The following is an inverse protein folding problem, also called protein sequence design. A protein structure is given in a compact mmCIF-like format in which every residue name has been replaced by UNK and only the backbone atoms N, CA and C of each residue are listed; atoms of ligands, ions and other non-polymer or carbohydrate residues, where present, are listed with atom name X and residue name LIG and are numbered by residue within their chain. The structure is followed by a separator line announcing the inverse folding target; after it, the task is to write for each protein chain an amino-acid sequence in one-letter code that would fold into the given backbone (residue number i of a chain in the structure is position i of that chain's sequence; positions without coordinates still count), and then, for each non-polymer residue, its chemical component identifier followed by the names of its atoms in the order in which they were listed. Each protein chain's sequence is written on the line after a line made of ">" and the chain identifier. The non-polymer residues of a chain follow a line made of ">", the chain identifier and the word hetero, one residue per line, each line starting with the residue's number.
data_IF_605308777956
#
_entry.id   IF_605308777956
#
_cell.length_a   1.000
_cell.length_b   1.000
_cell.length_c   1.000
_cell.angle_alpha   90.00
_cell.angle_beta   90.00
_cell.angle_gamma   90.00
#
_symmetry.space_group_name_H-M   'P 1'
#
loop_
_entity.id
_entity.type
_entity.pdbx_description
1 polymer ?
#
# COMPACT_ATOMS: atom_id res chain seq x y z
N UNK A 1 -39.34 -81.62 23.01
CA UNK A 1 -39.00 -80.59 22.27
C UNK A 1 -37.50 -81.05 21.34
N UNK A 2 -37.66 -81.24 20.52
CA UNK A 2 -36.33 -81.16 19.72
C UNK A 2 -35.98 -80.00 18.74
N UNK A 3 -35.37 -79.14 19.01
CA UNK A 3 -34.89 -77.75 18.71
C UNK A 3 -33.78 -78.04 17.56
N UNK A 4 -34.62 -77.84 16.03
CA UNK A 4 -33.51 -77.67 15.38
C UNK A 4 -32.92 -76.70 15.19
N UNK A 5 -31.40 -76.68 14.62
CA UNK A 5 -30.70 -75.73 14.79
C UNK A 5 -30.76 -75.65 12.96
N UNK A 6 -31.21 -74.35 12.91
CA UNK A 6 -31.58 -74.30 11.22
C UNK A 6 -30.12 -73.42 10.91
N UNK A 7 -28.82 -74.35 10.39
CA UNK A 7 -27.75 -73.18 10.01
C UNK A 7 -28.31 -72.38 9.04
N UNK A 8 -28.11 -71.18 8.76
CA UNK A 8 -28.27 -69.97 7.97
C UNK A 8 -27.01 -69.91 7.36
N UNK A 9 -26.80 -70.49 6.30
CA UNK A 9 -25.43 -70.49 5.79
C UNK A 9 -25.61 -69.21 4.90
N UNK A 10 -24.60 -68.22 5.59
CA UNK A 10 -24.30 -66.91 4.78
C UNK A 10 -23.48 -66.96 3.70
N UNK A 11 -24.19 -66.43 2.18
CA UNK A 11 -23.38 -66.32 1.19
C UNK A 11 -22.70 -65.25 0.55
N UNK A 12 -21.28 -65.62 0.96
CA UNK A 12 -19.92 -64.42 0.37
C UNK A 12 -19.97 -64.45 -1.07
N UNK A 13 -19.97 -63.13 -1.22
CA UNK A 13 -19.12 -62.66 -2.69
C UNK A 13 -17.69 -63.14 -3.03
N UNK A 14 -17.57 -64.00 -3.84
CA UNK A 14 -15.98 -63.99 -4.28
C UNK A 14 -15.46 -63.61 -5.38
N UNK A 15 -14.61 -63.65 -5.86
CA UNK A 15 -13.67 -62.92 -6.88
C UNK A 15 -13.25 -64.38 -7.71
N UNK A 16 -12.83 -63.90 -9.19
CA UNK A 16 -11.80 -64.48 -9.83
C UNK A 16 -10.14 -63.96 -9.75
N UNK A 17 -9.30 -64.64 -9.03
CA UNK A 17 -8.06 -63.93 -8.99
C UNK A 17 -7.79 -63.93 -10.87
N UNK A 18 -6.96 -62.78 -11.09
CA UNK A 18 -6.15 -62.41 -12.59
C UNK A 18 -5.02 -62.90 -12.66
N UNK A 19 -4.47 -63.75 -11.61
CA UNK A 19 -2.88 -64.44 -12.13
C UNK A 19 -3.30 -65.00 -13.11
N UNK A 20 -2.35 -64.94 -14.01
CA UNK A 20 -2.00 -66.41 -14.99
C UNK A 20 -0.77 -66.68 -14.80
N UNK A 21 -0.32 -68.21 -15.21
CA UNK A 21 0.86 -68.86 -15.29
C UNK A 21 0.75 -69.21 -16.36
N UNK A 22 2.28 -69.06 -16.85
CA UNK A 22 2.65 -69.43 -18.43
C UNK A 22 3.41 -70.21 -18.39
N UNK A 23 3.75 -71.51 -18.71
CA UNK A 23 4.99 -72.48 -18.84
C UNK A 23 5.43 -71.96 -19.83
N UNK A 24 6.85 -72.29 -19.51
CA UNK A 24 7.91 -72.33 -20.63
C UNK A 24 8.51 -73.26 -21.01
N UNK A 25 8.82 -73.76 -22.30
CA UNK A 25 8.69 -75.26 -22.71
C UNK A 25 10.28 -75.02 -23.66
N UNK A 26 11.02 -76.17 -23.98
CA UNK A 26 11.87 -76.35 -24.14
C UNK A 26 12.14 -75.89 -26.04
N UNK A 27 11.02 -76.27 -26.64
CA UNK A 27 10.22 -75.76 -28.00
C UNK A 27 9.31 -75.51 -28.76
N UNK A 28 9.18 -74.84 -29.30
CA UNK A 28 8.03 -75.08 -30.10
C UNK A 28 6.38 -75.32 -29.89
N UNK A 29 5.65 -75.79 -29.03
CA UNK A 29 4.64 -76.70 -29.18
C UNK A 29 4.55 -77.10 -27.58
N UNK A 30 3.52 -77.73 -27.59
CA UNK A 30 2.82 -78.54 -26.70
C UNK A 30 3.55 -79.78 -26.17
N UNK A 31 3.87 -80.41 -26.82
CA UNK A 31 4.57 -81.80 -27.03
C UNK A 31 5.95 -81.46 -26.41
N UNK A 32 6.87 -80.24 -26.06
CA UNK A 32 7.89 -79.71 -26.14
C UNK A 32 7.91 -80.16 -24.27
N UNK A 33 8.52 -80.72 -23.66
CA UNK A 33 9.23 -80.44 -22.01
C UNK A 33 8.92 -78.92 -21.61
N UNK A 34 8.32 -78.60 -20.46
CA UNK A 34 8.53 -77.88 -19.84
C UNK A 34 9.47 -77.51 -18.81
N UNK A 35 10.44 -76.54 -18.81
CA UNK A 35 11.76 -76.01 -18.16
C UNK A 35 11.14 -75.15 -17.00
N UNK A 36 9.92 -74.37 -16.84
CA UNK A 36 9.60 -73.50 -16.06
C UNK A 36 8.00 -73.73 -15.99
N UNK A 37 7.84 -74.16 -14.88
CA UNK A 37 6.20 -74.97 -15.06
C UNK A 37 5.43 -73.33 -14.57
N UNK A 38 5.85 -72.49 -14.10
CA UNK A 38 4.54 -71.26 -13.26
C UNK A 38 5.54 -69.80 -13.92
N UNK A 39 5.72 -69.50 -14.62
CA UNK A 39 6.21 -67.87 -15.17
C UNK A 39 4.66 -66.86 -14.72
N UNK A 40 4.64 -66.49 -13.48
CA UNK A 40 3.34 -65.26 -13.34
C UNK A 40 3.35 -64.00 -14.27
N UNK A 41 2.00 -63.42 -14.50
CA UNK A 41 1.75 -62.45 -15.52
C UNK A 41 2.75 -61.29 -15.34
N UNK A 42 2.81 -60.15 -15.48
CA UNK A 42 3.53 -59.18 -15.87
C UNK A 42 5.03 -59.43 -15.40
N UNK A 43 5.59 -60.71 -15.86
CA UNK A 43 7.38 -61.05 -15.65
C UNK A 43 7.77 -60.35 -16.99
N UNK A 44 8.55 -59.40 -16.83
CA UNK A 44 9.40 -59.30 -17.77
C UNK A 44 9.92 -60.08 -18.43
N UNK A 45 9.89 -60.25 -19.50
CA UNK A 45 10.98 -61.13 -20.94
C UNK A 45 11.20 -60.48 -22.12
N UNK A 46 12.63 -61.07 -22.32
CA UNK A 46 13.37 -60.56 -23.71
C UNK A 46 12.75 -61.47 -24.41
N UNK A 47 12.53 -60.83 -25.63
CA UNK A 47 12.04 -61.48 -26.91
C UNK A 47 13.24 -61.92 -27.83
N UNK A 48 13.28 -63.05 -27.95
CA UNK A 48 14.25 -63.48 -28.96
C UNK A 48 14.37 -63.81 -30.19
N UNK A 49 13.16 -64.39 -30.19
CA UNK A 49 12.64 -65.04 -32.22
C UNK A 49 10.92 -65.33 -31.81
N UNK A 50 10.32 -65.23 -32.93
CA UNK A 50 9.11 -65.07 -32.96
C UNK A 50 8.95 -66.03 -34.06
N UNK A 51 8.22 -67.40 -34.19
CA UNK A 51 7.83 -68.58 -35.05
C UNK A 51 6.71 -68.14 -35.19
N UNK A 52 5.86 -68.60 -36.90
CA UNK A 52 5.00 -68.79 -36.76
C UNK A 52 4.40 -70.06 -36.70
N UNK A 53 4.68 -70.81 -36.01
CA UNK A 53 4.00 -71.82 -35.04
C UNK A 53 3.19 -71.18 -34.02
N UNK A 54 3.23 -69.98 -34.04
CA UNK A 54 2.71 -69.37 -32.33
C UNK A 54 3.59 -69.41 -31.26
N UNK A 55 4.18 -69.83 -31.28
CA UNK A 55 5.00 -70.01 -30.18
C UNK A 55 6.18 -68.99 -30.51
N UNK A 56 6.96 -68.53 -29.22
CA UNK A 56 7.70 -67.13 -28.84
C UNK A 56 9.12 -67.82 -28.27
N UNK A 57 10.01 -67.60 -28.57
CA UNK A 57 11.32 -67.63 -27.99
C UNK A 57 11.63 -66.60 -26.89
N UNK A 58 11.58 -66.60 -25.80
CA UNK A 58 12.26 -65.89 -24.59
C UNK A 58 12.83 -66.30 -24.19
N UNK A 59 13.78 -65.29 -23.39
CA UNK A 59 14.74 -65.35 -22.36
C UNK A 59 14.24 -64.85 -20.99
N UNK A 60 14.34 -65.58 -19.66
CA UNK A 60 13.47 -65.28 -18.43
C UNK A 60 14.78 -64.60 -17.51
N UNK A 61 13.85 -63.66 -16.55
CA UNK A 61 14.84 -62.50 -15.94
C UNK A 61 15.86 -64.03 -15.21
N UNK A 62 15.31 -65.09 -15.00
CA UNK A 62 16.69 -66.18 -14.18
C UNK A 62 17.65 -66.87 -15.29
N UNK A 63 17.39 -65.93 -16.63
CA UNK A 63 18.68 -66.45 -17.61
C UNK A 63 18.09 -67.65 -18.66
N UNK A 64 16.95 -68.66 -18.15
CA UNK A 64 16.60 -69.13 -18.89
C UNK A 64 15.92 -69.19 -20.26
N UNK A 65 16.38 -69.87 -21.38
CA UNK A 65 16.12 -69.47 -22.59
C UNK A 65 14.61 -70.76 -23.38
N UNK A 66 13.99 -70.03 -23.68
CA UNK A 66 12.76 -71.29 -23.96
C UNK A 66 11.70 -70.84 -25.04
N UNK A 67 10.73 -71.74 -24.69
CA UNK A 67 9.50 -71.06 -25.69
C UNK A 67 8.29 -70.95 -25.16
N UNK A 68 7.45 -69.65 -25.07
CA UNK A 68 6.38 -69.52 -24.60
C UNK A 68 4.98 -69.41 -25.98
N UNK A 69 3.72 -69.74 -25.31
CA UNK A 69 2.84 -69.51 -26.50
C UNK A 69 2.80 -67.63 -26.36
N UNK A 70 2.41 -67.78 -28.38
CA UNK A 70 2.47 -65.88 -28.47
C UNK A 70 1.27 -65.37 -27.90
N UNK A 71 0.47 -66.27 -27.60
CA UNK A 71 -1.11 -65.22 -27.13
C UNK A 71 -1.27 -64.91 -25.92
N UNK A 72 0.12 -64.86 -25.23
CA UNK A 72 0.16 -64.51 -23.53
C UNK A 72 0.89 -63.62 -23.51
N UNK A 73 2.04 -63.30 -25.15
CA UNK A 73 2.43 -62.30 -24.69
C UNK A 73 1.85 -60.83 -25.00
N UNK A 74 2.28 -59.96 -24.35
CA UNK A 74 2.02 -58.17 -24.69
C UNK A 74 3.02 -57.34 -24.61
N UNK A 75 3.20 -56.11 -25.93
CA UNK A 75 4.47 -55.44 -25.60
C UNK A 75 4.41 -54.10 -24.73
N UNK A 76 3.14 -54.32 -24.11
CA UNK A 76 2.90 -53.37 -23.11
C UNK A 76 2.54 -54.26 -21.50
N UNK A 77 2.98 -53.67 -20.15
CA UNK A 77 2.83 -53.90 -18.61
C UNK A 77 1.47 -54.24 -18.44
N UNK A 78 1.45 -55.55 -17.44
CA UNK A 78 0.00 -55.61 -16.80
C UNK A 78 -0.55 -54.66 -16.65
N UNK A 79 -2.42 -54.63 -16.48
CA UNK A 79 -3.07 -54.00 -15.91
C UNK A 79 -2.95 -53.52 -14.54
N UNK A 80 -2.50 -54.52 -13.73
CA UNK A 80 -1.97 -53.89 -12.48
C UNK A 80 -1.18 -53.10 -12.25
N UNK A 81 0.25 -53.31 -13.17
CA UNK A 81 1.38 -52.50 -13.03
C UNK A 81 1.11 -51.18 -13.69
N UNK A 82 0.32 -51.31 -14.86
CA UNK A 82 -0.11 -49.80 -15.13
C UNK A 82 -1.08 -48.90 -14.06
N UNK A 83 -2.12 -49.56 -13.46
CA UNK A 83 -2.81 -48.91 -12.44
C UNK A 83 -1.58 -48.77 -11.03
N UNK A 84 -1.11 -49.43 -10.68
CA UNK A 84 0.22 -49.29 -9.74
C UNK A 84 0.70 -47.71 -9.95
N UNK A 85 1.41 -47.86 -11.41
CA UNK A 85 2.06 -46.39 -11.98
C UNK A 85 0.90 -44.82 -12.25
N UNK A 86 -0.56 -45.64 -12.93
CA UNK A 86 -1.30 -44.14 -12.62
C UNK A 86 -1.22 -43.81 -11.31
N UNK A 87 -1.78 -44.66 -10.42
CA UNK A 87 -1.87 -43.77 -9.03
C UNK A 87 -0.42 -43.17 -8.58
N UNK A 88 0.42 -43.71 -8.38
CA UNK A 88 1.49 -43.14 -8.37
C UNK A 88 1.50 -41.92 -8.80
N UNK A 89 1.69 -41.75 -10.36
CA UNK A 89 1.71 -40.21 -11.02
C UNK A 89 0.35 -39.22 -10.78
N UNK A 90 -1.04 -40.23 -10.27
CA UNK A 90 -2.27 -39.36 -10.04
C UNK A 90 -1.74 -38.82 -8.08
N UNK A 91 -1.43 -39.15 -7.63
CA UNK A 91 -1.04 -39.00 -5.93
C UNK A 91 0.12 -38.09 -6.13
N UNK A 92 1.18 -37.90 -7.15
CA UNK A 92 2.26 -36.92 -7.23
C UNK A 92 1.47 -35.70 -7.80
N UNK A 93 0.56 -35.71 -8.89
CA UNK A 93 0.10 -34.78 -9.74
C UNK A 93 -1.01 -33.98 -8.36
N UNK A 94 -1.60 -34.65 -7.72
CA UNK A 94 -2.35 -34.07 -6.50
C UNK A 94 -1.33 -33.44 -5.70
N UNK A 95 -0.67 -34.17 -5.18
CA UNK A 95 0.51 -33.09 -4.75
C UNK A 95 1.17 -31.93 -4.99
N UNK A 96 2.02 -32.16 -6.04
CA UNK A 96 2.04 -30.90 -7.34
C UNK A 96 1.10 -29.63 -7.02
N UNK A 97 0.22 -30.30 -7.60
CA UNK A 97 -1.56 -29.54 -7.95
C UNK A 97 -1.43 -28.45 -6.30
N UNK A 98 -1.74 -29.15 -5.26
CA UNK A 98 -1.82 -28.98 -4.12
C UNK A 98 -0.71 -27.79 -3.80
N UNK A 99 0.35 -28.34 -4.04
CA UNK A 99 1.85 -27.42 -3.69
C UNK A 99 1.57 -25.90 -4.53
N UNK A 100 1.03 -26.21 -5.50
CA UNK A 100 1.39 -24.96 -7.05
C UNK A 100 -0.19 -23.95 -6.48
N UNK A 101 -1.18 -24.78 -5.91
CA UNK A 101 -2.42 -23.54 -4.93
C UNK A 101 -2.31 -23.08 -4.12
N UNK A 102 -1.22 -23.56 -3.16
CA UNK A 102 -0.82 -23.26 -1.55
C UNK A 102 0.08 -21.70 -2.37
N UNK A 103 1.16 -22.01 -3.21
CA UNK A 103 1.90 -20.95 -3.64
C UNK A 103 1.56 -20.10 -4.31
N UNK A 104 0.39 -19.81 -5.12
CA UNK A 104 -0.63 -18.72 -5.97
C UNK A 104 -1.22 -18.12 -4.47
N UNK A 105 -1.44 -19.00 -4.17
CA UNK A 105 -2.49 -17.81 -2.39
C UNK A 105 -1.09 -17.40 -2.10
N UNK A 106 0.07 -17.74 -1.26
CA UNK A 106 0.68 -16.67 -0.88
C UNK A 106 1.25 -15.53 -1.88
N UNK A 107 1.67 -15.97 -3.05
CA UNK A 107 2.23 -15.13 -4.12
C UNK A 107 1.25 -13.88 -4.48
N UNK A 108 0.10 -14.19 -4.23
CA UNK A 108 -1.32 -13.62 -4.68
C UNK A 108 -1.47 -12.54 -3.59
N UNK A 109 -1.33 -13.12 -2.15
CA UNK A 109 -1.28 -12.29 -0.84
C UNK A 109 0.13 -11.37 -0.72
N UNK A 110 0.87 -11.67 -1.07
CA UNK A 110 2.41 -10.88 -1.46
C UNK A 110 1.82 -9.86 -2.33
N UNK A 111 1.89 -10.13 -3.53
CA UNK A 111 1.21 -8.94 -4.50
C UNK A 111 0.55 -8.01 -3.53
N UNK A 112 -1.02 -8.73 -3.25
CA UNK A 112 -1.64 -7.62 -2.44
C UNK A 112 -0.78 -6.73 -1.41
N UNK A 113 -0.40 -6.51 -0.75
CA UNK A 113 0.38 -6.17 0.43
C UNK A 113 1.23 -5.48 -0.11
N UNK A 114 2.37 -6.12 -1.17
CA UNK A 114 3.19 -4.79 -1.62
C UNK A 114 2.47 -3.83 -2.86
N UNK A 115 1.52 -3.51 -3.36
CA UNK A 115 0.24 -3.36 -3.66
C UNK A 115 0.27 -2.36 -2.91
N UNK A 116 -0.26 -2.57 -1.56
CA UNK A 116 -0.94 -1.17 -0.79
C UNK A 116 0.31 -0.35 -0.33
N UNK A 117 1.62 -1.53 0.12
CA UNK A 117 2.96 -0.88 0.91
C UNK A 117 2.94 0.35 -0.61
N UNK A 118 2.85 0.16 -1.65
CA UNK A 118 3.24 0.82 -2.74
C UNK A 118 2.32 2.33 -2.94
N UNK A 119 1.24 1.71 -2.96
CA UNK A 119 0.29 3.24 -2.50
C UNK A 119 0.23 4.39 -1.26
N UNK A 120 0.75 3.32 -0.27
CA UNK A 120 0.91 4.20 0.84
C UNK A 120 2.07 4.94 0.69
N UNK A 121 3.51 4.11 -0.01
CA UNK A 121 4.75 5.41 0.05
C UNK A 121 5.00 5.94 -1.15
N UNK A 122 3.93 5.81 -2.32
CA UNK A 122 3.49 6.83 -2.90
C UNK A 122 2.50 8.26 -1.91
N UNK A 123 1.73 7.90 -1.42
CA UNK A 123 0.87 8.88 -1.15
C UNK A 123 1.89 9.55 -0.10
N UNK A 124 2.70 8.99 0.72
CA UNK A 124 3.69 9.33 1.96
C UNK A 124 4.44 10.42 1.17
N UNK A 125 4.94 10.02 -0.33
CA UNK A 125 6.32 10.79 -0.82
C UNK A 125 5.41 12.20 -1.50
N UNK A 126 4.24 11.76 -2.04
CA UNK A 126 3.44 13.20 -2.29
C UNK A 126 3.19 14.14 -1.12
N UNK A 127 3.15 13.58 -0.04
CA UNK A 127 2.83 14.29 1.33
C UNK A 127 4.15 15.29 1.82
N UNK A 128 5.10 14.24 1.88
CA UNK A 128 6.53 14.65 2.01
C UNK A 128 6.86 15.84 1.09
N UNK A 129 6.47 15.92 -0.36
CA UNK A 129 6.96 16.98 -1.42
C UNK A 129 5.86 18.21 -0.78
N UNK A 130 4.76 17.79 -0.80
CA UNK A 130 3.45 19.22 -0.37
C UNK A 130 4.51 19.62 0.60
N UNK A 131 4.75 19.25 1.97
CA UNK A 131 5.31 19.75 2.86
C UNK A 131 6.48 20.49 3.01
N UNK A 132 7.32 19.70 2.07
CA UNK A 132 9.06 20.34 1.11
C UNK A 132 8.56 21.68 0.61
N UNK A 133 7.33 21.79 -0.07
CA UNK A 133 7.11 23.13 -0.86
C UNK A 133 6.61 24.49 0.25
N UNK A 134 5.75 23.68 1.47
CA UNK A 134 5.11 24.27 2.01
C UNK A 134 5.73 25.27 2.90
N UNK A 135 7.39 24.20 3.69
CA UNK A 135 8.53 25.09 4.42
C UNK A 135 9.39 26.08 3.79
N UNK A 136 9.18 25.57 2.22
CA UNK A 136 10.17 26.36 1.60
C UNK A 136 9.49 27.86 1.34
N UNK A 137 8.18 28.05 0.65
CA UNK A 137 7.15 28.90 1.05
C UNK A 137 7.30 29.80 2.16
N UNK A 138 7.16 29.22 3.46
CA UNK A 138 6.90 29.79 4.85
C UNK A 138 8.16 30.10 5.10
N UNK A 139 9.54 29.62 4.82
CA UNK A 139 11.06 30.26 4.83
C UNK A 139 11.43 31.61 3.85
N UNK A 140 10.53 31.35 2.71
CA UNK A 140 10.25 32.46 1.65
C UNK A 140 9.61 33.74 2.35
N UNK A 141 8.81 33.22 2.76
CA UNK A 141 7.41 34.95 3.62
C UNK A 141 8.47 35.40 4.95
N UNK A 142 8.85 34.11 5.85
CA UNK A 142 9.97 35.28 6.96
C UNK A 142 10.61 36.13 6.47
N UNK A 143 11.63 35.69 5.34
CA UNK A 143 12.27 36.96 5.01
C UNK A 143 11.79 38.40 4.29
N UNK A 144 10.18 38.01 3.74
CA UNK A 144 9.13 39.24 3.30
C UNK A 144 8.68 40.14 4.72
N UNK A 145 8.55 39.35 5.94
CA UNK A 145 7.89 39.70 6.49
C UNK A 145 8.67 40.70 7.64
N UNK A 146 9.65 39.97 7.83
CA UNK A 146 11.49 40.97 8.64
C UNK A 146 11.30 41.85 7.45
N UNK A 147 11.49 42.66 6.28
CA UNK A 147 11.12 42.84 5.62
C UNK A 147 10.16 44.54 6.12
N UNK A 148 8.84 43.60 6.16
CA UNK A 148 7.54 44.39 6.51
C UNK A 148 7.91 45.09 7.74
N UNK A 149 8.30 44.00 8.76
CA UNK A 149 8.09 44.54 10.37
C UNK A 149 9.49 46.07 10.24
N UNK A 150 10.53 45.68 9.65
CA UNK A 150 11.73 47.12 9.66
C UNK A 150 10.81 48.26 8.88
N UNK A 151 9.83 48.00 7.39
CA UNK A 151 9.37 49.12 7.38
C UNK A 151 7.88 49.65 8.55
N UNK A 152 7.22 48.70 8.80
CA UNK A 152 6.07 49.17 9.70
C UNK A 152 7.02 50.16 10.89
N UNK A 153 7.72 49.53 11.41
CA UNK A 153 8.87 50.39 12.22
C UNK A 153 9.48 51.63 12.03
N UNK A 154 9.80 51.76 10.96
CA UNK A 154 10.38 52.86 10.28
C UNK A 154 9.25 53.66 10.34
N UNK A 155 7.75 53.63 9.68
CA UNK A 155 6.90 54.30 9.82
C UNK A 155 6.19 54.95 10.91
N UNK A 156 6.01 53.94 11.69
CA UNK A 156 5.54 54.43 13.26
C UNK A 156 6.62 54.99 13.70
N UNK A 157 7.85 55.10 13.33
CA UNK A 157 9.37 56.31 14.04
C UNK A 157 8.80 57.33 13.21
N UNK A 158 8.29 57.30 12.07
CA UNK A 158 7.89 58.99 11.10
C UNK A 158 6.25 59.14 11.57
N UNK A 159 5.74 58.63 11.63
CA UNK A 159 4.18 58.99 12.26
C UNK A 159 4.61 59.70 13.47
N UNK A 160 5.25 58.94 14.41
CA UNK A 160 5.32 59.62 15.89
C UNK A 160 6.44 60.76 15.67
N UNK A 161 7.23 60.83 14.79
CA UNK A 161 7.85 62.30 14.65
C UNK A 161 7.07 63.49 14.26
N UNK A 162 6.43 63.25 12.79
CA UNK A 162 5.32 64.10 12.24
C UNK A 162 4.21 64.52 13.57
N UNK A 163 3.72 63.41 14.14
CA UNK A 163 2.76 64.00 15.30
C UNK A 163 3.70 64.65 16.39
N UNK A 164 4.73 64.46 17.19
CA UNK A 164 5.53 65.74 17.97
C UNK A 164 5.81 66.85 17.07
N UNK A 165 5.94 66.93 16.41
CA UNK A 165 6.27 68.26 15.27
C UNK A 165 4.71 68.65 15.10
N UNK A 166 3.74 68.55 14.71
CA UNK A 166 2.57 68.92 14.52
C UNK A 166 1.91 69.22 15.77
N UNK A 167 2.44 68.66 16.86
CA UNK A 167 1.71 69.25 18.33
C UNK A 167 2.94 70.00 18.69
N UNK A 168 3.95 70.29 18.27
CA UNK A 168 5.13 71.63 18.71
C UNK A 168 4.37 72.69 17.93
N UNK A 169 4.16 72.74 16.68
CA UNK A 169 3.64 73.54 15.38
C UNK A 169 1.93 74.39 15.64
N UNK A 170 1.30 73.54 16.46
CA UNK A 170 -0.05 73.25 16.94
C UNK A 170 -0.06 74.24 18.27
N UNK A 171 1.00 74.03 19.24
CA UNK A 171 1.38 74.80 20.55
C UNK A 171 1.90 75.90 20.22
N UNK A 172 3.21 76.16 19.14
CA UNK A 172 3.43 77.70 18.90
C UNK A 172 2.21 78.39 18.32
N UNK A 173 1.60 77.67 17.21
CA UNK A 173 0.10 78.33 17.01
C UNK A 173 -0.93 79.00 17.75
N UNK A 174 -1.26 78.07 18.64
CA UNK A 174 -1.93 78.80 19.66
C UNK A 174 -1.51 79.69 20.82
N UNK A 175 -0.28 79.50 21.17
CA UNK A 175 0.51 79.97 22.14
C UNK A 175 0.73 82.12 21.41
N UNK A 176 1.08 81.69 20.00
CA UNK A 176 1.07 83.31 19.21
C UNK A 176 -0.19 83.88 19.09
N UNK A 177 -1.17 82.99 18.85
CA UNK A 177 -2.36 83.37 18.87
C UNK A 177 -2.77 83.92 20.37
N UNK A 178 -2.27 83.41 21.74
CA UNK A 178 -2.90 83.88 23.25
C UNK A 178 -1.65 85.45 22.94
N UNK A 179 -1.10 85.44 22.62
CA UNK A 179 -0.20 86.42 22.25
C UNK A 179 -0.20 87.22 21.58
N UNK A 180 -1.19 87.66 20.55
CA UNK A 180 -1.71 88.55 19.86
C UNK A 180 -3.15 89.01 20.46
N UNK A 181 -3.71 88.07 20.93
CA UNK A 181 -5.20 88.62 21.76
C UNK A 181 -4.58 89.24 23.47
N UNK A 182 -3.36 89.18 23.69
CA UNK A 182 -2.74 89.83 25.06
C UNK A 182 -2.39 91.07 24.90
N UNK A 183 -1.29 91.14 23.31
CA UNK A 183 -1.38 92.50 23.16
C UNK A 183 -2.61 93.48 22.73
N UNK A 184 -3.48 93.45 22.08
CA UNK A 184 -4.57 93.56 21.73
C UNK A 184 -5.14 94.12 23.16
N UNK A 185 -5.67 93.18 24.32
CA UNK A 185 -6.01 93.84 25.85
C UNK A 185 -4.86 94.43 26.36
N UNK A 186 -3.91 94.92 26.07
CA UNK A 186 -3.02 95.40 26.64
C UNK A 186 -3.24 96.74 25.86
N UNK A 187 -3.31 97.07 24.45
CA UNK A 187 -3.54 98.45 23.85
C UNK A 187 -4.97 98.73 24.09
N UNK A 188 -6.02 98.02 24.39
CA UNK A 188 -6.89 98.56 25.07
C UNK A 188 -7.23 99.11 26.67
N UNK A 189 -6.40 98.15 27.19
CA UNK A 189 -6.51 99.18 28.52
C UNK A 189 -5.82 100.02 28.38
N UNK A 190 -4.32 100.43 28.32
CA UNK A 190 -3.89 101.65 28.07
C UNK A 190 -4.19 102.75 27.06
N UNK A 191 -5.31 101.84 26.01
CA UNK A 191 -6.01 103.27 25.75
C UNK A 191 -7.47 103.73 26.29
N UNK A 192 -7.78 102.48 27.37
CA UNK A 192 -8.76 103.15 28.33
C UNK A 192 -8.41 104.15 29.18
N UNK A 193 -7.05 103.52 29.76
CA UNK A 193 -6.48 104.34 30.88
C UNK A 193 -6.13 106.24 30.75
N UNK A 194 -5.86 106.15 29.08
CA UNK A 194 -5.67 107.54 28.63
C UNK A 194 -6.26 108.02 28.88
N UNK A 195 -7.74 107.47 28.17
CA UNK A 195 -9.00 108.30 27.59
C UNK A 195 -9.88 108.51 29.22
N UNK A 196 -9.26 107.63 30.68
CA UNK A 196 -10.11 108.40 31.71
C UNK A 196 -9.07 109.73 32.26
N UNK A 197 -7.72 109.81 31.52
CA UNK A 197 -7.01 110.48 31.86
C UNK A 197 -7.54 111.60 30.98
N UNK A 198 -7.31 111.77 30.39
CA UNK A 198 -8.22 113.12 29.37
C UNK A 198 -9.06 113.47 29.61
N UNK A 199 -10.40 112.39 29.49
CA UNK A 199 -11.69 113.40 29.73
C UNK A 199 -12.01 113.79 30.62
N UNK A 200 -11.40 114.08 31.97
CA UNK A 200 -11.54 115.08 33.46
C UNK A 200 -11.08 116.25 32.83
N UNK A 201 -9.80 116.68 32.05
CA UNK A 201 -9.21 117.99 31.70
C UNK A 201 -10.10 118.13 30.76
N UNK A 202 -10.94 118.25 29.93
CA UNK A 202 -11.36 118.67 28.93
C UNK A 202 -12.83 119.34 29.24
N UNK A 203 -13.44 119.25 30.68
CA UNK A 203 -14.22 119.56 30.95
C UNK A 203 -14.68 121.40 31.56
N UNK A 204 -15.41 122.13 30.88
CA UNK A 204 -15.31 123.32 31.02
C UNK A 204 -15.96 123.98 32.55
N UNK A 205 -15.03 124.52 33.28
CA UNK A 205 -15.78 124.97 34.98
C UNK A 205 -16.46 125.79 34.34
N UNK A 206 -17.43 125.80 34.76
CA UNK A 206 -18.74 127.35 35.23
C UNK A 206 -17.87 127.58 36.01
N UNK A 207 -17.84 129.27 35.72
CA UNK A 207 -18.00 130.68 36.99
C UNK A 207 -19.41 130.78 36.48
N UNK A 208 -19.91 130.74 38.15
CA UNK A 208 -20.66 131.97 38.76
C UNK A 208 -20.50 132.60 39.69
N UNK A 209 -20.92 133.87 39.88
CA UNK A 209 -20.61 135.11 40.55
C UNK A 209 -20.41 136.20 39.52
N UNK A 210 -21.60 137.10 40.19
CA UNK A 210 -22.71 137.65 40.46
C UNK A 210 -23.34 139.30 40.32
N UNK A 211 -24.52 138.85 40.90
CA UNK A 211 -25.03 140.43 40.63
C UNK A 211 -24.37 141.98 40.16
N UNK A 212 -25.28 142.23 39.21
CA UNK A 212 -25.64 143.93 38.90
C UNK A 212 -26.54 144.53 38.06
#
# INVERSE_FOLDING_TARGET
>A
MILSSVAVAQARTVWVDDMLYLPVRSGAGTQYRIIENALPSGTPLELLETSDSGYTRVRTPKGNEGWVSSQYISETPVAEDQLRRANRELEQARQELAKAKEQLSQVTSERNQLESSETALSSKSQNLQQELQRIKNIAADSINLERRNRELLEENQKIRNDLEVLTAENERLEASKESDFMLLGAGLVLGGVLLALIIPMLKPTRKTDNWA
#
